data_IF_770501824924
#
_entry.id   IF_770501824924
#
_cell.length_a   1.000
_cell.length_b   1.000
_cell.length_c   1.000
_cell.angle_alpha   90.00
_cell.angle_beta   90.00
_cell.angle_gamma   90.00
#
_symmetry.space_group_name_H-M   'P 1'
#
loop_
_entity.id
_entity.type
_entity.pdbx_description
1 polymer ?
#
# COMPACT_ATOMS: atom_id res chain seq x y z
N UNK A 1 -34.14 -33.23 4.08
CA UNK A 1 -35.45 -34.14 3.72
C UNK A 1 -35.00 -34.83 3.11
N UNK A 2 -34.51 -36.55 3.09
CA UNK A 2 -34.14 -37.41 2.32
C UNK A 2 -35.36 -37.85 1.60
N UNK A 3 -35.52 -37.91 0.28
CA UNK A 3 -36.98 -38.77 0.03
C UNK A 3 -36.27 -40.28 -0.38
N UNK A 4 -36.50 -40.98 0.11
CA UNK A 4 -36.65 -42.65 -0.26
C UNK A 4 -37.19 -43.07 -1.05
N UNK A 5 -36.96 -43.36 -2.49
CA UNK A 5 -37.37 -44.42 -3.78
C UNK A 5 -37.03 -45.87 -3.27
N UNK A 6 -38.41 -46.33 -3.09
CA UNK A 6 -38.22 -47.57 -3.28
C UNK A 6 -38.48 -48.66 -5.01
N UNK A 7 -37.62 -49.31 -4.82
CA UNK A 7 -37.88 -49.55 -6.92
C UNK A 7 -38.66 -50.77 -6.69
N UNK A 8 -39.65 -51.27 -6.01
CA UNK A 8 -40.35 -52.31 -6.77
C UNK A 8 -41.63 -51.64 -6.98
N UNK A 9 -42.31 -50.26 -6.78
CA UNK A 9 -42.89 -50.09 -6.98
C UNK A 9 -43.44 -49.56 -8.38
N UNK A 10 -42.28 -49.19 -9.35
CA UNK A 10 -42.22 -49.92 -10.73
C UNK A 10 -42.71 -50.99 -11.46
N UNK A 11 -42.50 -51.75 -10.97
CA UNK A 11 -43.22 -53.16 -11.46
C UNK A 11 -44.46 -53.36 -11.44
N UNK A 12 -44.88 -52.89 -10.33
CA UNK A 12 -46.85 -53.05 -10.44
C UNK A 12 -47.31 -51.79 -11.87
N UNK A 13 -46.74 -50.93 -11.64
CA UNK A 13 -46.90 -50.05 -12.89
C UNK A 13 -46.39 -50.58 -13.95
N UNK A 14 -45.81 -51.17 -14.52
CA UNK A 14 -45.65 -52.16 -15.75
C UNK A 14 -46.41 -53.44 -15.68
N UNK A 15 -46.85 -53.85 -15.04
CA UNK A 15 -47.80 -55.09 -15.19
C UNK A 15 -49.19 -54.62 -15.18
N UNK A 16 -49.58 -53.77 -14.85
CA UNK A 16 -51.19 -52.67 -15.01
C UNK A 16 -51.01 -52.33 -16.85
N UNK A 17 -49.53 -52.06 -17.03
CA UNK A 17 -49.66 -51.65 -18.59
C UNK A 17 -49.72 -52.60 -19.49
N UNK A 18 -49.17 -53.75 -19.17
CA UNK A 18 -48.92 -54.74 -19.82
C UNK A 18 -50.84 -55.27 -19.63
N UNK A 19 -51.40 -55.77 -18.29
CA UNK A 19 -52.71 -56.28 -18.32
C UNK A 19 -53.42 -55.51 -19.59
N UNK A 20 -53.60 -54.05 -19.60
CA UNK A 20 -54.54 -52.96 -20.51
C UNK A 20 -53.88 -53.39 -21.74
N UNK A 21 -52.58 -53.90 -22.09
CA UNK A 21 -52.55 -54.51 -23.33
C UNK A 21 -53.07 -55.22 -24.02
N UNK A 22 -53.32 -55.93 -22.95
CA UNK A 22 -53.46 -57.40 -23.51
C UNK A 22 -55.29 -58.33 -23.47
N UNK A 23 -56.20 -57.36 -23.03
CA UNK A 23 -57.39 -57.37 -22.74
C UNK A 23 -57.92 -57.13 -23.97
N UNK A 24 -57.89 -56.29 -24.71
CA UNK A 24 -58.53 -56.03 -26.12
C UNK A 24 -58.27 -57.52 -26.99
N UNK A 25 -57.06 -57.71 -27.17
CA UNK A 25 -56.63 -58.90 -27.92
C UNK A 25 -57.40 -60.40 -27.90
N UNK A 26 -57.60 -60.45 -25.87
CA UNK A 26 -58.63 -61.34 -25.84
C UNK A 26 -60.09 -61.30 -26.06
N UNK A 27 -60.75 -59.94 -26.30
CA UNK A 27 -61.59 -59.68 -26.77
C UNK A 27 -62.25 -60.06 -28.28
N UNK A 28 -60.60 -59.20 -28.79
CA UNK A 28 -60.57 -59.52 -29.98
C UNK A 28 -60.88 -61.17 -30.86
N UNK A 29 -60.10 -62.35 -30.13
CA UNK A 29 -59.69 -63.46 -30.36
C UNK A 29 -61.44 -64.21 -30.14
N UNK A 30 -61.68 -63.57 -28.63
CA UNK A 30 -62.97 -64.21 -28.40
C UNK A 30 -64.39 -63.78 -29.61
N UNK A 31 -63.95 -62.58 -29.98
CA UNK A 31 -65.38 -62.44 -31.19
C UNK A 31 -65.01 -62.89 -32.15
N UNK A 32 -63.68 -63.04 -32.91
CA UNK A 32 -63.29 -63.86 -33.82
C UNK A 32 -63.43 -64.92 -34.06
N UNK A 33 -63.11 -65.93 -32.80
CA UNK A 33 -63.86 -67.30 -32.43
C UNK A 33 -65.67 -67.72 -32.52
N UNK A 34 -66.33 -66.41 -32.00
CA UNK A 34 -67.40 -66.42 -31.95
C UNK A 34 -68.21 -66.37 -33.46
N UNK A 35 -67.48 -65.64 -34.47
CA UNK A 35 -67.71 -64.93 -35.93
C UNK A 35 -67.60 -66.56 -36.75
N UNK A 36 -66.42 -67.30 -36.31
CA UNK A 36 -65.77 -68.58 -36.90
C UNK A 36 -67.12 -69.57 -36.59
N UNK A 37 -67.39 -69.63 -35.67
CA UNK A 37 -68.38 -70.58 -35.13
C UNK A 37 -70.12 -70.31 -35.69
N UNK A 38 -70.38 -69.02 -36.08
CA UNK A 38 -71.79 -68.44 -36.25
C UNK A 38 -71.34 -68.53 -38.17
N UNK A 39 -69.97 -68.76 -38.53
CA UNK A 39 -70.04 -69.19 -40.21
C UNK A 39 -69.89 -70.34 -39.93
N UNK A 40 -69.36 -71.30 -39.49
CA UNK A 40 -69.61 -73.05 -39.51
C UNK A 40 -70.69 -73.31 -39.54
N UNK A 41 -71.86 -72.68 -39.46
CA UNK A 41 -73.46 -73.10 -39.33
C UNK A 41 -74.19 -72.47 -40.42
N UNK A 42 -73.47 -71.39 -41.09
CA UNK A 42 -74.23 -70.82 -42.49
C UNK A 42 -74.24 -71.49 -43.50
N UNK A 43 -74.98 -72.70 -44.43
CA UNK A 43 -74.83 -73.28 -45.63
C UNK A 43 -74.73 -72.47 -46.74
N UNK A 44 -74.89 -70.84 -46.76
CA UNK A 44 -74.77 -69.98 -48.37
C UNK A 44 -73.74 -69.66 -48.60
N UNK A 45 -73.43 -69.45 -49.84
CA UNK A 45 -71.96 -69.07 -49.86
C UNK A 45 -71.71 -67.36 -50.17
N UNK A 46 -73.43 -66.98 -50.57
CA UNK A 46 -73.22 -65.62 -50.59
C UNK A 46 -73.45 -64.30 -49.48
N UNK A 47 -73.54 -65.16 -47.94
CA UNK A 47 -73.18 -64.62 -46.80
C UNK A 47 -71.81 -64.57 -46.54
N UNK A 48 -71.07 -65.21 -46.77
CA UNK A 48 -69.38 -65.32 -46.40
C UNK A 48 -69.12 -64.30 -46.87
N UNK A 49 -68.83 -63.84 -47.80
CA UNK A 49 -68.24 -62.58 -48.73
C UNK A 49 -68.74 -61.31 -47.86
N UNK A 50 -70.24 -61.02 -47.56
CA UNK A 50 -70.69 -59.72 -46.75
C UNK A 50 -70.05 -60.10 -45.44
N UNK A 51 -69.56 -60.97 -45.04
CA UNK A 51 -69.37 -61.20 -43.12
C UNK A 51 -67.79 -60.71 -43.72
N UNK A 52 -67.48 -61.13 -44.28
CA UNK A 52 -65.28 -60.87 -44.48
C UNK A 52 -65.07 -59.79 -44.68
N UNK A 53 -66.12 -59.25 -45.98
CA UNK A 53 -65.63 -57.63 -46.46
C UNK A 53 -65.73 -56.85 -44.96
N UNK A 54 -67.21 -57.21 -44.44
CA UNK A 54 -67.38 -56.34 -43.13
C UNK A 54 -66.73 -56.36 -41.89
N UNK A 55 -66.42 -57.62 -41.76
CA UNK A 55 -64.63 -57.36 -41.08
C UNK A 55 -63.56 -56.94 -40.92
N UNK A 56 -63.22 -57.00 -42.50
CA UNK A 56 -61.99 -56.05 -42.90
C UNK A 56 -62.02 -54.43 -43.25
N UNK A 57 -63.53 -54.36 -43.29
CA UNK A 57 -63.77 -53.09 -43.52
C UNK A 57 -63.60 -52.64 -41.69
N UNK A 58 -64.28 -53.19 -40.70
CA UNK A 58 -64.35 -52.83 -39.49
C UNK A 58 -62.81 -52.36 -38.80
N UNK A 59 -62.18 -53.86 -39.13
CA UNK A 59 -60.67 -54.06 -38.46
C UNK A 59 -59.62 -52.92 -39.35
N UNK A 60 -60.13 -52.57 -40.61
CA UNK A 60 -59.10 -51.51 -41.08
C UNK A 60 -59.75 -49.95 -40.49
N UNK A 61 -61.04 -49.81 -40.14
CA UNK A 61 -61.18 -48.43 -39.59
C UNK A 61 -60.89 -48.85 -38.42
N UNK A 62 -61.04 -49.70 -37.25
CA UNK A 62 -60.22 -49.63 -35.96
C UNK A 62 -58.71 -49.72 -36.00
N UNK A 63 -58.07 -50.18 -37.24
CA UNK A 63 -56.26 -50.02 -37.01
C UNK A 63 -56.26 -48.41 -37.81
N UNK A 64 -56.90 -48.08 -38.34
CA UNK A 64 -56.68 -46.69 -38.90
C UNK A 64 -57.12 -45.50 -37.70
N UNK A 65 -58.32 -46.23 -36.73
CA UNK A 65 -58.69 -45.34 -35.73
C UNK A 65 -57.44 -44.95 -34.87
N UNK A 66 -56.87 -46.08 -34.53
CA UNK A 66 -55.97 -46.34 -33.24
C UNK A 66 -54.32 -45.53 -33.30
N UNK A 67 -53.82 -46.02 -35.29
CA UNK A 67 -52.54 -45.45 -35.57
C UNK A 67 -53.08 -43.56 -35.79
N UNK A 68 -54.23 -43.10 -35.61
CA UNK A 68 -54.07 -41.81 -35.70
C UNK A 68 -54.54 -41.45 -34.48
N UNK A 69 -54.81 -41.95 -33.22
CA UNK A 69 -54.35 -41.93 -31.88
C UNK A 69 -53.07 -41.71 -31.68
N UNK A 70 -52.46 -42.77 -31.78
CA UNK A 70 -50.83 -42.91 -31.69
C UNK A 70 -49.97 -41.61 -32.29
N UNK A 71 -50.16 -41.61 -33.09
CA UNK A 71 -49.46 -40.13 -34.53
C UNK A 71 -50.15 -38.93 -33.35
N UNK A 72 -51.02 -38.68 -32.64
CA UNK A 72 -52.01 -37.85 -32.21
C UNK A 72 -50.98 -37.31 -30.26
N UNK A 73 -51.02 -39.09 -29.99
CA UNK A 73 -50.09 -38.94 -28.83
C UNK A 73 -48.64 -38.71 -28.89
N UNK A 74 -47.82 -38.74 -29.54
CA UNK A 74 -46.52 -38.71 -30.19
C UNK A 74 -46.34 -37.05 -30.20
N UNK A 75 -47.56 -36.70 -31.47
CA UNK A 75 -47.58 -35.07 -31.70
C UNK A 75 -47.57 -34.43 -29.80
N UNK A 76 -48.08 -35.09 -29.44
CA UNK A 76 -48.70 -33.78 -27.79
C UNK A 76 -47.50 -34.10 -27.26
N UNK A 77 -46.70 -35.58 -27.43
CA UNK A 77 -45.30 -35.68 -26.89
C UNK A 77 -44.51 -34.78 -27.06
N UNK A 78 -44.30 -34.88 -28.09
CA UNK A 78 -43.08 -33.45 -28.66
C UNK A 78 -43.68 -32.36 -28.58
N UNK A 79 -44.81 -31.79 -28.87
CA UNK A 79 -44.96 -31.06 -28.00
C UNK A 79 -44.89 -30.14 -26.89
N UNK A 80 -45.46 -31.03 -25.94
CA UNK A 80 -44.67 -31.30 -24.45
C UNK A 80 -43.29 -30.95 -24.10
N UNK A 81 -42.71 -31.77 -25.20
CA UNK A 81 -41.37 -31.99 -25.69
C UNK A 81 -40.15 -30.48 -25.81
N UNK A 82 -41.36 -29.47 -26.36
CA UNK A 82 -40.66 -28.69 -27.08
C UNK A 82 -40.94 -27.12 -26.18
N UNK A 83 -41.78 -27.51 -25.23
CA UNK A 83 -42.37 -26.46 -24.40
C UNK A 83 -41.46 -26.57 -23.21
N UNK A 84 -40.95 -27.33 -23.09
CA UNK A 84 -40.47 -27.96 -21.75
C UNK A 84 -39.08 -27.51 -21.99
N UNK A 85 -38.52 -27.59 -23.21
CA UNK A 85 -37.21 -27.27 -24.16
C UNK A 85 -37.09 -25.37 -23.89
N UNK A 86 -38.28 -25.02 -24.47
CA UNK A 86 -38.45 -23.73 -24.66
C UNK A 86 -38.31 -22.84 -22.95
N UNK A 87 -39.03 -23.69 -22.26
CA UNK A 87 -38.96 -22.98 -20.59
C UNK A 87 -37.75 -22.97 -20.19
N UNK A 88 -36.89 -24.04 -20.26
CA UNK A 88 -35.49 -24.36 -19.99
C UNK A 88 -34.54 -23.31 -20.92
N UNK A 89 -34.88 -22.61 -22.14
CA UNK A 89 -33.99 -22.32 -23.20
C UNK A 89 -33.91 -20.64 -22.14
N UNK A 90 -35.91 -19.96 -22.13
CA UNK A 90 -35.84 -19.25 -21.56
C UNK A 90 -35.65 -18.64 -20.19
N UNK A 91 -35.49 -19.68 -19.12
CA UNK A 91 -34.43 -19.81 -17.69
C UNK A 91 -33.24 -19.63 -18.14
N UNK A 92 -32.55 -20.50 -18.90
CA UNK A 92 -30.83 -19.89 -19.06
C UNK A 92 -30.63 -18.92 -19.88
N UNK A 93 -31.28 -18.28 -20.56
CA UNK A 93 -31.27 -16.94 -21.12
C UNK A 93 -31.34 -15.75 -19.94
N UNK A 94 -32.28 -16.12 -19.21
CA UNK A 94 -32.69 -14.93 -17.71
C UNK A 94 -31.48 -15.38 -16.82
N UNK A 95 -30.57 -16.57 -16.21
CA UNK A 95 -29.56 -16.95 -15.94
C UNK A 95 -28.45 -16.25 -16.43
N UNK A 96 -27.89 -16.39 -18.21
CA UNK A 96 -27.04 -15.70 -18.59
C UNK A 96 -27.39 -14.20 -18.51
N UNK A 97 -27.89 -13.29 -18.66
CA UNK A 97 -28.16 -11.83 -18.56
C UNK A 97 -28.11 -11.09 -17.22
N UNK A 98 -28.38 -12.50 -15.87
CA UNK A 98 -28.15 -11.85 -14.74
C UNK A 98 -26.17 -12.08 -14.72
N UNK A 99 -25.58 -13.09 -15.02
CA UNK A 99 -24.52 -13.43 -15.10
C UNK A 99 -23.08 -12.01 -15.77
N UNK A 100 -23.82 -11.92 -16.46
CA UNK A 100 -23.31 -10.55 -17.50
C UNK A 100 -23.56 -9.15 -16.73
N UNK A 101 -25.00 -9.17 -15.95
CA UNK A 101 -24.84 -8.11 -15.01
C UNK A 101 -23.92 -7.85 -14.27
N UNK A 102 -23.98 -9.01 -13.16
CA UNK A 102 -22.96 -9.10 -12.82
C UNK A 102 -21.37 -8.98 -12.91
N UNK A 103 -21.03 -9.61 -13.53
CA UNK A 103 -19.72 -9.49 -14.66
C UNK A 103 -19.27 -7.92 -14.83
N UNK A 104 -20.32 -6.93 -15.11
CA UNK A 104 -19.81 -5.42 -15.72
C UNK A 104 -19.85 -5.20 -14.21
N UNK A 105 -21.01 -5.38 -13.19
CA UNK A 105 -20.80 -4.63 -11.83
C UNK A 105 -19.61 -4.49 -11.14
N UNK A 106 -18.72 -6.15 -11.26
CA UNK A 106 -17.42 -6.94 -10.29
C UNK A 106 -16.30 -5.96 -11.49
N UNK A 107 -16.45 -5.52 -12.62
CA UNK A 107 -15.39 -5.30 -13.43
C UNK A 107 -15.34 -3.71 -13.18
N UNK A 108 -16.73 -2.87 -12.64
CA UNK A 108 -16.67 -1.41 -12.12
C UNK A 108 -16.24 -1.36 -10.99
N UNK A 109 -16.41 -2.45 -10.12
CA UNK A 109 -15.63 -2.44 -8.67
C UNK A 109 -13.84 -2.80 -8.71
N UNK A 110 -13.93 -3.61 -9.57
CA UNK A 110 -12.44 -3.92 -9.96
C UNK A 110 -11.78 -2.46 -10.27
N UNK A 111 -12.41 -1.58 -11.03
CA UNK A 111 -12.15 -0.17 -11.75
C UNK A 111 -11.49 0.67 -10.59
N UNK A 112 -12.77 0.60 -9.72
CA UNK A 112 -12.74 1.58 -8.47
C UNK A 112 -11.40 0.89 -7.45
N UNK A 113 -11.78 -0.07 -7.20
CA UNK A 113 -10.16 -0.90 -6.22
C UNK A 113 -8.97 -0.41 -6.92
N UNK A 114 -8.82 -0.74 -8.12
CA UNK A 114 -7.52 -0.36 -8.64
C UNK A 114 -7.57 1.20 -8.80
N UNK A 115 -7.86 2.19 -8.59
CA UNK A 115 -7.81 3.24 -8.68
C UNK A 115 -7.81 3.82 -7.32
N UNK A 116 -8.58 3.12 -6.25
CA UNK A 116 -8.22 3.25 -4.85
C UNK A 116 -7.03 2.82 -5.05
N UNK A 117 -6.48 1.91 -4.82
CA UNK A 117 -4.95 1.21 -5.07
C UNK A 117 -4.11 2.03 -4.99
N UNK A 118 -4.39 3.06 -6.50
CA UNK A 118 -2.86 3.76 -6.82
C UNK A 118 -3.28 4.91 -6.04
N UNK A 119 -4.56 5.32 -5.67
CA UNK A 119 -4.26 6.40 -4.28
C UNK A 119 -3.32 6.03 -3.14
N UNK A 120 -3.58 5.10 -2.46
CA UNK A 120 -2.98 4.79 -1.60
C UNK A 120 -1.21 4.40 -1.35
N UNK A 121 -1.02 4.10 -2.84
CA UNK A 121 0.77 4.03 -3.20
C UNK A 121 1.19 5.62 -3.30
N UNK A 122 0.49 6.50 -4.00
CA UNK A 122 0.94 7.89 -4.20
C UNK A 122 1.05 8.41 -2.28
N UNK A 123 -0.39 8.21 -1.32
CA UNK A 123 -0.01 8.49 -0.16
C UNK A 123 0.84 8.00 0.44
N UNK A 124 1.31 6.66 0.30
CA UNK A 124 2.29 6.29 1.07
C UNK A 124 3.71 6.68 0.48
N UNK A 125 4.38 6.91 -0.48
CA UNK A 125 4.82 7.72 -1.22
C UNK A 125 5.04 9.32 -0.49
N UNK A 126 3.98 9.63 -0.68
CA UNK A 126 4.36 11.25 -0.04
C UNK A 126 4.23 11.26 1.33
N UNK A 127 3.80 9.88 2.17
CA UNK A 127 4.07 10.09 3.57
C UNK A 127 5.33 9.55 3.40
N UNK A 128 5.84 8.80 2.54
CA UNK A 128 7.60 8.16 3.29
C UNK A 128 8.77 9.44 2.84
N UNK A 129 8.15 10.17 1.89
CA UNK A 129 9.07 11.48 1.61
C UNK A 129 8.84 12.80 2.81
N UNK A 130 8.22 12.79 3.54
CA UNK A 130 7.60 13.70 4.48
C UNK A 130 8.22 13.47 6.18
N UNK A 131 8.42 12.02 6.18
CA UNK A 131 9.10 11.43 7.57
C UNK A 131 10.71 11.14 7.20
N UNK A 132 11.51 11.10 5.70
CA UNK A 132 12.19 11.23 5.65
C UNK A 132 12.97 12.84 5.91
N UNK A 133 12.30 13.89 5.33
CA UNK A 133 12.64 15.33 5.26
C UNK A 133 12.36 15.78 6.66
N UNK A 134 11.40 14.82 7.94
CA UNK A 134 11.40 15.26 8.96
C UNK A 134 12.83 14.78 9.82
N UNK A 135 12.88 13.46 9.59
CA UNK A 135 14.37 12.99 10.20
C UNK A 135 15.81 13.27 9.79
N UNK A 136 15.73 14.07 8.66
CA UNK A 136 16.94 14.77 8.44
C UNK A 136 16.85 15.92 8.96
N UNK A 137 15.60 16.93 9.36
CA UNK A 137 15.08 18.28 10.13
C UNK A 137 15.65 17.86 11.30
N UNK A 138 15.13 16.51 12.15
CA UNK A 138 15.36 16.31 13.19
C UNK A 138 16.70 16.32 13.69
N UNK A 139 17.65 15.33 13.04
CA UNK A 139 18.98 15.55 13.04
C UNK A 139 19.59 16.50 12.84
N UNK A 140 19.41 17.51 12.11
CA UNK A 140 19.86 18.84 12.00
C UNK A 140 19.77 19.32 13.31
N UNK A 141 18.57 19.75 13.59
CA UNK A 141 18.11 20.45 14.82
C UNK A 141 19.06 19.75 16.26
N UNK A 142 19.30 18.76 16.00
CA UNK A 142 19.73 18.03 17.14
C UNK A 142 21.13 18.11 17.34
N UNK A 143 21.99 18.53 15.99
CA UNK A 143 23.32 19.01 15.43
C UNK A 143 23.20 20.29 16.04
N UNK A 144 22.56 21.12 16.25
CA UNK A 144 22.64 22.45 16.06
C UNK A 144 22.31 22.46 17.84
N UNK A 145 21.11 22.09 18.35
CA UNK A 145 21.22 21.92 19.68
C UNK A 145 22.55 21.41 20.47
N UNK A 146 22.92 20.49 20.07
CA UNK A 146 24.47 20.15 20.48
C UNK A 146 25.70 21.29 20.53
N UNK A 147 25.94 21.88 19.69
CA UNK A 147 26.32 22.68 18.93
C UNK A 147 26.10 24.02 20.40
N UNK A 148 24.94 24.11 20.15
CA UNK A 148 24.44 25.38 21.26
C UNK A 148 24.68 25.21 22.93
N UNK A 149 24.48 23.86 23.10
CA UNK A 149 24.67 22.95 24.62
C UNK A 149 26.64 23.75 25.30
N UNK A 150 27.25 23.14 24.27
CA UNK A 150 28.66 22.95 23.94
C UNK A 150 29.15 24.58 23.72
N UNK A 151 28.80 25.38 23.19
CA UNK A 151 29.14 26.49 22.95
C UNK A 151 28.62 27.90 22.96
N UNK A 152 26.79 27.85 23.24
CA UNK A 152 26.48 28.59 23.22
C UNK A 152 26.90 29.83 24.24
N UNK A 153 27.45 29.50 25.33
CA UNK A 153 27.87 30.54 26.25
C UNK A 153 28.79 30.88 26.24
N UNK A 154 29.88 30.46 25.43
CA UNK A 154 31.11 30.87 24.68
C UNK A 154 31.36 31.81 23.72
N UNK A 155 29.98 31.80 22.93
CA UNK A 155 30.09 32.50 21.33
C UNK A 155 29.09 34.14 21.90
N UNK A 156 29.11 33.93 23.37
CA UNK A 156 28.54 35.55 24.09
C UNK A 156 29.60 35.92 24.59
N UNK A 157 31.13 35.32 24.59
CA UNK A 157 31.89 35.83 25.42
C UNK A 157 32.41 36.93 24.37
N UNK A 158 32.88 38.10 24.65
CA UNK A 158 33.80 39.03 24.02
C UNK A 158 35.40 38.75 24.16
N UNK A 159 35.98 39.37 23.36
CA UNK A 159 37.74 39.06 23.84
C UNK A 159 38.54 39.25 24.96
N UNK A 160 37.26 39.90 25.90
CA UNK A 160 38.34 40.29 27.04
C UNK A 160 37.29 39.28 28.32
N UNK A 161 36.51 38.08 27.51
CA UNK A 161 36.34 37.09 28.24
C UNK A 161 34.22 37.59 28.79
N UNK A 162 34.31 38.92 28.54
CA UNK A 162 32.75 39.83 29.48
C UNK A 162 31.52 38.91 28.50
N UNK A 163 30.38 39.04 29.00
CA UNK A 163 29.20 38.26 28.16
C UNK A 163 28.83 39.87 27.49
N UNK A 164 28.11 39.21 26.23
CA UNK A 164 27.67 40.51 25.35
C UNK A 164 26.01 40.71 26.38
N UNK A 165 25.82 41.95 26.63
CA UNK A 165 24.81 42.07 27.05
C UNK A 165 23.17 41.78 26.31
N UNK A 166 22.49 40.85 26.90
CA UNK A 166 21.16 40.39 26.40
C UNK A 166 20.69 41.93 26.38
N UNK A 167 19.88 42.48 25.02
CA UNK A 167 19.30 43.15 24.87
C UNK A 167 20.15 44.64 24.77
N UNK A 168 21.51 44.82 24.51
CA UNK A 168 21.96 46.14 23.97
C UNK A 168 22.38 47.22 24.79
N UNK A 169 21.45 47.21 26.11
CA UNK A 169 22.19 48.53 27.02
C UNK A 169 21.96 47.78 28.80
N UNK A 170 22.29 46.30 28.61
CA UNK A 170 22.54 45.51 30.17
C UNK A 170 23.86 45.50 30.59
N UNK A 171 23.99 45.51 31.91
CA UNK A 171 25.20 45.45 32.94
C UNK A 171 25.72 43.94 32.52
N UNK A 172 27.12 44.10 31.76
CA UNK A 172 27.72 42.63 31.54
C UNK A 172 27.91 41.34 32.67
N UNK A 173 27.53 40.72 32.73
CA UNK A 173 27.48 39.62 34.00
C UNK A 173 28.82 38.94 33.80
N UNK A 174 29.84 38.86 34.70
CA UNK A 174 30.69 38.21 34.55
C UNK A 174 30.72 36.78 34.36
N UNK A 175 31.89 36.88 33.51
CA UNK A 175 31.93 35.01 32.99
C UNK A 175 33.12 34.81 33.64
N UNK A 176 33.58 32.94 33.30
CA UNK A 176 34.52 32.52 34.25
C UNK A 176 35.91 32.36 33.78
N UNK A 177 35.74 33.80 32.27
CA UNK A 177 37.15 33.80 31.42
C UNK A 177 37.16 35.93 31.66
N UNK A 178 36.43 36.10 32.35
CA UNK A 178 36.63 38.07 32.53
C UNK A 178 38.07 38.21 32.70
N UNK A 179 38.54 39.27 32.26
CA UNK A 179 39.57 39.40 32.56
C UNK A 179 40.38 39.08 32.54
N UNK A 180 40.49 37.45 31.54
CA UNK A 180 41.55 36.81 31.59
C UNK A 180 43.10 37.41 30.64
N UNK A 181 42.96 38.95 29.68
CA UNK A 181 43.64 39.29 28.99
C UNK A 181 44.35 40.52 29.89
N UNK A 182 43.99 40.78 31.05
CA UNK A 182 44.88 41.82 31.88
C UNK A 182 45.87 41.46 32.41
N UNK A 183 46.38 42.46 32.26
CA UNK A 183 48.11 42.94 32.38
C UNK A 183 49.21 42.01 31.46
N UNK A 184 48.41 41.14 30.18
CA UNK A 184 49.12 40.65 29.88
C UNK A 184 48.58 41.08 28.17
N UNK A 185 48.13 42.04 28.26
CA UNK A 185 47.29 42.75 26.52
C UNK A 185 47.33 43.36 26.52
N UNK A 186 47.87 44.44 26.06
CA UNK A 186 47.82 45.88 25.90
C UNK A 186 46.85 46.49 24.61
N UNK A 187 45.89 47.27 24.40
CA UNK A 187 45.40 47.94 23.08
C UNK A 187 45.92 49.57 22.64
N UNK A 188 46.55 49.02 21.26
CA UNK A 188 47.52 49.88 20.67
C UNK A 188 46.45 50.47 19.91
N UNK A 189 45.71 51.35 19.45
CA UNK A 189 44.56 51.75 18.56
C UNK A 189 43.58 50.57 18.33
N UNK A 190 43.14 50.56 19.77
CA UNK A 190 41.71 49.61 19.30
C UNK A 190 42.27 48.03 18.94
N UNK A 191 43.71 47.51 18.39
CA UNK A 191 44.27 46.56 18.10
C UNK A 191 45.17 46.17 19.53
N UNK A 192 44.94 44.58 19.78
CA UNK A 192 45.44 43.79 20.95
C UNK A 192 46.56 43.08 20.39
N UNK A 193 48.00 43.75 21.37
CA UNK A 193 49.41 43.73 21.13
C UNK A 193 49.80 42.64 22.07
N UNK A 194 49.92 41.79 22.27
CA UNK A 194 50.70 40.91 23.10
C UNK A 194 52.49 41.01 23.29
N UNK A 195 52.86 41.08 24.45
CA UNK A 195 54.82 41.58 24.50
C UNK A 195 54.92 39.72 24.21
N UNK A 196 54.55 38.74 24.40
CA UNK A 196 55.23 37.57 24.09
C UNK A 196 56.34 37.15 25.14
N UNK A 197 56.43 37.33 25.98
CA UNK A 197 57.25 37.02 27.16
C UNK A 197 57.04 35.64 27.47
N UNK A 198 57.90 34.48 27.54
CA UNK A 198 57.53 33.77 28.37
C UNK A 198 56.40 33.75 29.24
N UNK A 199 56.60 34.48 30.63
CA UNK A 199 55.38 34.21 31.67
C UNK A 199 53.51 34.58 30.75
N UNK A 200 53.85 35.78 29.78
CA UNK A 200 52.69 35.72 28.46
C UNK A 200 52.16 34.16 27.98
N UNK A 201 53.13 33.43 27.43
CA UNK A 201 52.96 32.73 27.12
C UNK A 201 52.28 31.11 27.78
N UNK A 202 52.97 31.18 28.99
CA UNK A 202 52.02 30.37 30.03
C UNK A 202 51.22 30.42 30.72
N UNK A 203 51.01 31.64 30.90
CA UNK A 203 49.60 32.28 31.06
C UNK A 203 48.42 31.80 30.09
N UNK A 204 48.77 32.04 29.10
CA UNK A 204 47.95 31.83 27.77
C UNK A 204 47.51 30.16 27.83
N UNK A 205 48.56 29.33 27.42
CA UNK A 205 48.57 27.88 28.12
C UNK A 205 47.54 27.32 29.23
N UNK A 206 47.72 28.20 30.68
CA UNK A 206 46.98 28.26 31.72
C UNK A 206 45.58 28.25 31.26
N UNK A 207 45.04 29.24 30.19
CA UNK A 207 43.57 29.73 29.93
C UNK A 207 43.31 28.71 29.38
N UNK A 208 44.11 28.16 28.17
CA UNK A 208 44.03 27.17 27.29
C UNK A 208 43.33 25.91 27.53
N UNK A 209 44.18 25.46 29.24
CA UNK A 209 44.12 24.26 29.65
C UNK A 209 42.42 24.16 30.31
N UNK A 210 42.22 25.49 31.10
CA UNK A 210 41.49 25.66 32.12
C UNK A 210 39.85 26.29 31.52
N UNK A 211 40.03 26.76 30.18
CA UNK A 211 39.14 26.56 28.97
C UNK A 211 39.11 26.76 27.50
N UNK A 212 39.24 25.24 27.89
CA UNK A 212 39.50 24.99 25.69
C UNK A 212 38.48 24.93 24.78
N UNK A 213 37.52 24.98 25.20
CA UNK A 213 36.39 25.79 23.86
C UNK A 213 36.87 27.42 24.00
N UNK A 214 37.39 28.04 25.03
CA UNK A 214 37.05 29.63 24.37
C UNK A 214 38.49 30.02 23.26
N UNK A 215 38.04 30.49 22.32
CA UNK A 215 39.07 30.51 21.44
C UNK A 215 40.69 31.84 21.37
N UNK A 216 39.94 32.97 22.13
CA UNK A 216 40.72 34.10 22.14
C UNK A 216 42.42 33.64 22.86
N UNK A 217 42.47 33.02 23.49
CA UNK A 217 43.60 32.45 24.21
C UNK A 217 44.36 31.36 23.31
N UNK A 218 43.82 30.96 22.36
CA UNK A 218 44.95 30.35 21.59
C UNK A 218 45.18 30.85 19.99
N UNK A 219 44.27 31.99 20.07
CA UNK A 219 44.74 33.03 18.70
C UNK A 219 45.72 33.64 19.33
N UNK A 220 45.86 34.39 20.51
CA UNK A 220 47.07 35.21 21.11
C UNK A 220 48.30 34.50 21.07
N UNK A 221 48.15 33.12 21.37
CA UNK A 221 49.93 32.09 21.94
C UNK A 221 49.67 32.20 20.51
N UNK A 222 49.25 31.43 19.36
CA UNK A 222 49.66 31.40 18.08
C UNK A 222 50.16 32.66 17.88
N UNK A 223 49.97 34.09 17.95
CA UNK A 223 50.52 34.80 17.38
C UNK A 223 51.61 35.17 18.11
N UNK A 224 52.33 35.31 19.20
CA UNK A 224 53.04 35.03 19.84
C UNK A 224 54.16 33.86 19.52
N UNK A 225 53.64 32.75 19.32
CA UNK A 225 54.75 31.51 18.59
C UNK A 225 55.17 32.01 16.94
N UNK A 226 54.20 32.56 16.38
CA UNK A 226 54.62 33.23 15.06
C UNK A 226 55.80 34.38 15.57
N UNK A 227 56.15 35.19 16.19
CA UNK A 227 56.82 36.57 16.46
C UNK A 227 58.34 35.33 16.96
N UNK A 228 58.07 34.60 17.36
CA UNK A 228 59.23 33.50 18.28
C UNK A 228 59.78 32.69 16.68
N UNK A 229 59.33 33.20 15.88
CA UNK A 229 59.89 31.29 14.80
C UNK A 229 59.24 30.74 15.30
N UNK A 230 58.20 29.66 15.94
CA UNK A 230 57.62 28.80 16.89
C UNK A 230 56.97 28.30 15.79
N UNK A 231 57.08 26.79 15.00
CA UNK A 231 56.47 26.11 14.26
C UNK A 231 55.17 25.83 15.10
N UNK A 232 54.56 25.49 16.28
CA UNK A 232 54.13 25.22 17.11
C UNK A 232 52.66 26.12 16.60
N UNK A 233 52.79 27.33 16.24
CA UNK A 233 51.81 28.24 16.71
C UNK A 233 50.24 27.66 15.51
N UNK A 234 50.85 26.52 14.52
CA UNK A 234 50.04 26.14 13.08
C UNK A 234 48.30 25.76 14.16
N UNK A 235 49.30 25.06 15.16
CA UNK A 235 48.15 23.68 15.59
C UNK A 235 46.54 24.43 16.83
N UNK A 236 47.72 25.47 17.38
CA UNK A 236 46.76 26.59 18.21
C UNK A 236 45.91 27.55 17.23
N UNK A 237 46.78 28.21 15.74
CA UNK A 237 45.57 28.57 15.26
C UNK A 237 44.37 27.94 14.30
N UNK A 238 44.85 26.60 14.26
CA UNK A 238 43.89 25.65 13.70
C UNK A 238 42.57 25.23 14.86
N UNK A 239 43.21 25.25 16.05
CA UNK A 239 42.51 24.92 16.95
C UNK A 239 41.40 25.68 17.46
N UNK A 240 42.20 27.46 17.61
CA UNK A 240 41.10 29.03 17.38
C UNK A 240 40.42 28.64 16.40
N UNK A 241 40.45 28.58 15.09
CA UNK A 241 39.58 28.65 13.88
C UNK A 241 38.08 27.38 13.52
N UNK A 242 38.71 26.19 14.03
CA UNK A 242 37.27 25.39 14.92
C UNK A 242 36.74 25.12 15.54
N UNK A 243 37.05 26.18 16.94
CA UNK A 243 36.19 26.79 17.50
C UNK A 243 35.77 28.18 17.08
N UNK A 244 36.02 28.86 16.35
CA UNK A 244 35.08 30.59 16.07
C UNK A 244 34.38 29.60 14.66
N UNK A 245 34.41 28.86 14.30
CA UNK A 245 33.73 28.24 13.13
C UNK A 245 32.38 27.32 13.82
N UNK A 246 32.40 27.22 14.78
CA UNK A 246 31.34 27.26 15.74
C UNK A 246 30.36 27.67 16.45
N UNK A 247 30.93 28.93 17.25
CA UNK A 247 30.73 30.62 17.68
C UNK A 247 30.18 31.14 16.97
N UNK A 248 30.59 31.24 15.64
CA UNK A 248 29.90 32.35 14.70
C UNK A 248 28.85 31.84 13.86
N UNK A 249 28.48 30.50 14.24
CA UNK A 249 27.12 29.77 13.48
C UNK A 249 25.89 30.05 14.49
N UNK A 250 26.37 30.28 15.91
CA UNK A 250 25.42 30.98 17.08
C UNK A 250 25.04 32.29 16.79
N UNK A 251 23.47 32.22 16.58
CA UNK A 251 22.91 33.24 16.71
C UNK A 251 22.81 34.04 18.48
N UNK A 252 23.29 35.14 18.23
CA UNK A 252 23.70 36.27 19.15
C UNK A 252 24.74 36.28 19.70
N UNK A 253 25.89 35.56 18.83
CA UNK A 253 27.43 35.28 19.51
C UNK A 253 27.85 36.99 18.78
N UNK A 254 29.14 37.46 20.25
CA UNK A 254 29.81 38.64 19.65
C UNK A 254 30.43 38.54 18.76
N UNK A 255 30.56 39.86 18.37
CA UNK A 255 31.17 39.97 16.79
C UNK A 255 32.61 40.07 16.86
N UNK A 256 33.49 40.20 18.15
CA UNK A 256 34.79 39.64 18.14
C UNK A 256 34.91 38.40 17.63
N UNK A 257 34.00 37.16 17.94
CA UNK A 257 34.28 35.93 16.85
C UNK A 257 34.53 36.15 15.34
N UNK A 258 33.83 37.24 15.26
CA UNK A 258 33.85 37.71 13.10
C UNK A 258 35.06 37.57 13.47
N UNK A 259 35.71 39.21 14.18
CA UNK A 259 37.18 39.59 13.79
C UNK A 259 38.16 38.64 13.88
N UNK A 260 37.72 37.57 15.12
CA UNK A 260 38.83 36.41 15.37
C UNK A 260 39.06 35.62 14.18
N UNK A 261 37.69 35.08 13.50
CA UNK A 261 37.40 34.36 12.35
C UNK A 261 38.63 34.95 11.08
N UNK A 262 38.43 36.44 11.00
CA UNK A 262 39.17 37.15 10.07
C UNK A 262 40.57 37.00 9.85
N UNK A 263 40.79 37.26 11.75
CA UNK A 263 42.38 37.17 11.74
C UNK A 263 43.06 35.77 11.90
N UNK A 264 42.12 34.89 12.48
CA UNK A 264 43.11 33.65 12.44
C UNK A 264 43.06 32.86 11.06
N UNK A 265 42.02 33.22 10.17
CA UNK A 265 42.37 32.97 8.24
C UNK A 265 43.88 33.49 8.15
N UNK A 266 43.80 34.70 8.49
CA UNK A 266 44.70 35.98 7.57
C UNK A 266 46.04 35.10 8.14
N UNK A 267 46.36 34.65 9.79
CA UNK A 267 47.27 34.31 10.43
C UNK A 267 47.76 32.96 9.65
N UNK A 268 47.10 31.75 9.89
CA UNK A 268 47.07 30.66 8.90
C UNK A 268 47.44 31.43 7.16
N UNK A 269 47.45 31.97 6.54
CA UNK A 269 47.94 32.02 5.55
C UNK A 269 49.12 33.09 5.02
N UNK A 270 49.24 33.95 6.12
CA UNK A 270 50.62 34.42 6.02
C UNK A 270 51.58 35.01 7.64
N UNK A 271 51.30 33.85 8.80
CA UNK A 271 52.35 33.73 9.64
C UNK A 271 53.36 33.21 9.33
N UNK A 272 53.86 32.39 8.62
CA UNK A 272 55.13 31.85 8.05
C UNK A 272 55.83 32.66 7.19
N UNK A 273 55.33 33.60 6.87
CA UNK A 273 56.28 34.48 5.90
C UNK A 273 56.91 35.37 6.58
#
# INVERSE_FOLDING_TARGET
MLSISFPWWNNVELATELADQIWPYFYLFSFIAAILLCIRRVRFAGAYLGIVVAIIAFGGGVVSQRSAELQRLEAVKQRKAAEDADASIASLKQQLSTEVAERENLKDELKAAKSAATQMEQKLEEAQSRLDDTEAAASSNKSELDSHKEYGAVAQWTFDGSAVPRGGAGVAFGSPVAGWARNHITFVNDRPRCNCTDDDIEHFKLYINRFPKYPFPYYVLAVCLVQRQDSGWVAYAEKCLAIVEKTTQIDGHSPDHNLLKANVIHLLEHGGR
#
